data_IF_977662087485
#
_entry.id   IF_977662087485
#
_cell.length_a   1.000
_cell.length_b   1.000
_cell.length_c   1.000
_cell.angle_alpha   90.00
_cell.angle_beta   90.00
_cell.angle_gamma   90.00
#
_symmetry.space_group_name_H-M   'P 1'
#
loop_
_entity.id
_entity.type
_entity.pdbx_description
1 polymer ?
#
# COMPACT_ATOMS: atom_id res chain seq x y z
N UNK A 1 7.05 -18.94 28.16
CA UNK A 1 5.74 -18.49 28.13
C UNK A 1 6.22 -17.70 26.53
N UNK A 2 5.44 -18.57 25.86
CA UNK A 2 5.50 -18.45 23.96
C UNK A 2 5.20 -16.72 23.96
N UNK A 3 5.77 -15.96 23.28
CA UNK A 3 5.43 -14.41 22.85
C UNK A 3 4.26 -14.51 21.65
N UNK A 4 3.22 -13.89 22.10
CA UNK A 4 2.09 -13.34 21.93
C UNK A 4 2.49 -13.52 20.08
N UNK A 5 2.03 -13.99 18.93
CA UNK A 5 2.26 -13.00 17.96
C UNK A 5 0.82 -12.16 17.70
N UNK A 6 1.67 -10.99 16.49
CA UNK A 6 0.45 -10.09 16.09
C UNK A 6 -0.94 -11.14 15.54
N UNK A 7 -2.19 -10.79 15.70
CA UNK A 7 -3.46 -11.17 15.40
C UNK A 7 -3.63 -10.63 13.68
N UNK A 8 -2.80 -11.17 12.82
CA UNK A 8 -3.11 -10.63 11.85
C UNK A 8 -4.13 -11.61 10.89
N UNK A 9 -4.55 -11.26 9.69
CA UNK A 9 -5.23 -11.78 8.74
C UNK A 9 -4.40 -13.08 8.49
N UNK A 10 -2.93 -12.73 8.18
CA UNK A 10 -2.31 -14.18 7.48
C UNK A 10 -2.12 -15.16 8.19
N UNK A 11 -2.03 -15.17 10.06
CA UNK A 11 -1.85 -15.59 10.77
C UNK A 11 -3.42 -16.30 10.88
N UNK A 12 -4.17 -15.86 11.00
CA UNK A 12 -5.67 -16.59 11.00
C UNK A 12 -6.13 -17.65 9.94
N UNK A 13 -5.39 -17.13 8.62
CA UNK A 13 -5.58 -17.71 7.31
C UNK A 13 -5.04 -19.17 7.51
N UNK A 14 -3.51 -18.78 8.04
CA UNK A 14 -2.03 -19.68 8.16
C UNK A 14 -2.97 -21.02 9.13
N UNK A 15 -3.80 -20.37 10.28
CA UNK A 15 -3.99 -21.43 11.66
C UNK A 15 -5.27 -22.20 10.98
N UNK A 16 -6.34 -21.81 10.20
CA UNK A 16 -7.32 -22.30 9.25
C UNK A 16 -6.63 -23.27 8.61
N UNK A 17 -5.75 -23.40 7.54
CA UNK A 17 -4.85 -24.07 6.89
C UNK A 17 -4.64 -25.13 7.67
N UNK A 18 -3.72 -24.53 8.57
CA UNK A 18 -2.88 -25.81 9.39
C UNK A 18 -3.57 -26.46 10.22
N UNK A 19 -4.77 -26.21 10.63
CA UNK A 19 -6.28 -27.30 11.35
C UNK A 19 -6.67 -28.05 10.30
N UNK A 20 -6.89 -27.45 8.73
CA UNK A 20 -7.35 -28.31 7.92
C UNK A 20 -6.73 -29.32 7.56
N UNK A 21 -5.23 -29.27 7.16
CA UNK A 21 -4.79 -30.51 7.04
C UNK A 21 -4.29 -31.72 8.45
N UNK A 22 -4.63 -30.79 9.66
CA UNK A 22 -4.68 -31.69 11.00
C UNK A 22 -5.64 -32.53 11.25
N UNK A 23 -6.69 -32.30 10.78
CA UNK A 23 -7.93 -32.04 10.75
C UNK A 23 -7.95 -33.98 10.52
N UNK A 24 -8.58 -34.49 11.37
CA UNK A 24 -8.71 -36.66 11.64
C UNK A 24 -9.95 -36.64 12.73
N UNK A 25 -10.74 -38.14 11.97
CA UNK A 25 -11.94 -38.79 12.94
C UNK A 25 -11.68 -38.44 14.41
N UNK A 26 -10.64 -38.74 15.36
CA UNK A 26 -10.06 -37.87 16.44
C UNK A 26 -10.01 -36.77 16.85
N UNK A 27 -10.02 -35.89 15.78
CA UNK A 27 -9.21 -34.33 16.34
C UNK A 27 -9.90 -33.57 15.00
N UNK A 28 -11.58 -33.24 15.33
CA UNK A 28 -12.11 -32.15 14.51
C UNK A 28 -11.37 -30.98 14.23
N UNK A 29 -11.76 -30.50 13.60
CA UNK A 29 -11.34 -28.93 13.12
C UNK A 29 -11.19 -28.29 13.92
N UNK A 30 -12.59 -27.53 14.63
CA UNK A 30 -11.94 -27.15 15.77
C UNK A 30 -11.30 -27.31 17.31
N UNK A 31 -10.89 -28.24 17.50
CA UNK A 31 -9.82 -28.96 18.22
C UNK A 31 -8.42 -28.46 17.53
N UNK A 32 -8.46 -29.00 16.33
CA UNK A 32 -6.88 -28.71 15.81
C UNK A 32 -6.75 -27.04 15.53
N UNK A 33 -8.18 -26.40 15.48
CA UNK A 33 -7.92 -25.00 15.33
C UNK A 33 -7.39 -24.40 16.46
N UNK A 34 -8.11 -24.44 17.81
CA UNK A 34 -7.87 -24.10 19.19
C UNK A 34 -6.29 -24.78 19.48
N UNK A 35 -5.52 -25.67 18.90
CA UNK A 35 -3.95 -26.00 18.82
C UNK A 35 -3.58 -24.70 18.13
N UNK A 36 -3.78 -24.33 17.15
CA UNK A 36 -2.87 -23.63 16.21
C UNK A 36 -3.50 -22.53 17.15
N UNK A 37 -3.99 -21.95 17.62
CA UNK A 37 -4.40 -20.24 18.27
C UNK A 37 -3.16 -20.71 19.34
N UNK A 38 -3.32 -21.68 20.29
CA UNK A 38 -2.63 -21.90 21.44
C UNK A 38 -0.74 -22.19 20.45
N UNK A 39 -0.80 -22.42 19.90
CA UNK A 39 1.10 -21.87 19.15
C UNK A 39 1.15 -20.61 18.94
N UNK A 40 0.05 -19.90 18.78
CA UNK A 40 0.40 -18.16 18.40
C UNK A 40 0.20 -17.71 19.54
N UNK A 41 0.20 -18.20 20.59
CA UNK A 41 -0.10 -17.56 22.21
C UNK A 41 -1.62 -16.86 22.68
N UNK A 42 -2.70 -17.40 21.68
CA UNK A 42 -3.59 -17.42 21.98
C UNK A 42 -4.67 -18.82 22.85
N UNK A 43 -5.22 -18.29 24.19
CA UNK A 43 -6.14 -19.41 24.46
C UNK A 43 -6.91 -20.42 23.57
N UNK A 44 -8.00 -19.56 22.33
CA UNK A 44 -8.36 -20.34 21.46
C UNK A 44 -8.80 -19.94 20.26
N UNK A 45 -8.96 -20.12 19.64
CA UNK A 45 -9.34 -19.76 17.99
C UNK A 45 -10.71 -18.78 18.09
N UNK A 46 -11.02 -18.58 18.88
CA UNK A 46 -12.24 -17.13 19.20
C UNK A 46 -11.30 -15.97 19.44
N UNK A 47 -10.80 -16.00 20.35
CA UNK A 47 -9.49 -15.46 20.83
C UNK A 47 -9.19 -14.38 19.61
N UNK A 48 -8.38 -15.48 18.75
CA UNK A 48 -7.70 -15.02 17.90
C UNK A 48 -8.35 -14.35 17.19
N UNK A 49 -9.60 -15.34 16.56
CA UNK A 49 -10.64 -14.36 15.67
C UNK A 49 -10.69 -13.04 15.90
N UNK A 50 -11.11 -13.09 17.40
CA UNK A 50 -11.63 -11.31 17.85
C UNK A 50 -10.54 -10.49 18.30
N UNK A 51 -9.65 -10.98 18.33
CA UNK A 51 -8.17 -10.39 18.50
C UNK A 51 -7.76 -9.68 16.94
N UNK A 52 -7.84 -10.16 15.97
CA UNK A 52 -7.51 -9.65 14.53
C UNK A 52 -8.60 -9.13 14.06
N UNK A 53 -10.22 -9.15 14.72
CA UNK A 53 -11.08 -8.00 14.36
C UNK A 53 -10.86 -6.55 14.38
N UNK A 54 -10.59 -6.65 16.42
CA UNK A 54 -10.14 -5.32 17.33
C UNK A 54 -9.23 -4.55 16.71
N UNK A 55 -8.08 -5.05 16.17
CA UNK A 55 -7.57 -4.92 15.43
C UNK A 55 -8.07 -4.10 13.99
N UNK A 56 -8.29 -5.09 13.32
CA UNK A 56 -8.91 -4.15 12.06
C UNK A 56 -10.02 -3.23 12.23
N UNK A 57 -10.76 -3.41 13.52
CA UNK A 57 -11.62 -2.12 13.79
C UNK A 57 -10.75 -0.85 14.41
N UNK A 58 -9.52 -0.97 14.95
CA UNK A 58 -8.95 0.31 14.78
C UNK A 58 -8.21 0.56 13.95
N UNK A 59 -8.67 1.08 13.16
CA UNK A 59 -8.45 2.48 12.25
C UNK A 59 -7.97 3.63 12.87
N UNK A 60 -6.81 3.83 12.93
CA UNK A 60 -6.17 5.00 14.16
C UNK A 60 -4.35 5.05 13.89
N UNK A 61 -3.72 3.80 13.25
CA UNK A 61 -2.54 4.63 12.92
C UNK A 61 -2.67 5.06 11.45
N UNK A 62 -1.56 5.87 10.84
CA UNK A 62 -1.47 6.84 9.79
C UNK A 62 -1.01 5.12 8.61
N UNK A 63 -0.83 4.48 8.97
CA UNK A 63 -0.76 3.45 7.62
C UNK A 63 -1.28 2.22 8.44
N UNK A 64 -2.63 1.50 7.68
CA UNK A 64 -3.37 0.53 8.55
C UNK A 64 -2.91 -0.90 7.93
N UNK A 65 -2.94 -1.51 8.74
CA UNK A 65 -2.19 -3.50 8.68
C UNK A 65 -3.48 -3.98 8.05
N UNK A 66 -3.39 -4.94 7.04
CA UNK A 66 -4.15 -5.54 6.73
C UNK A 66 -5.70 -5.13 6.23
N UNK A 67 -5.84 -3.90 5.83
CA UNK A 67 -7.07 -3.28 6.08
C UNK A 67 -7.95 -4.26 4.60
N UNK A 68 -9.04 -4.50 5.55
CA UNK A 68 -10.18 -4.79 4.06
C UNK A 68 -10.06 -3.93 2.56
N UNK A 69 -9.20 -4.76 1.77
CA UNK A 69 -9.49 -3.81 0.24
C UNK A 69 -10.79 -4.30 -0.64
N UNK A 70 -11.24 -3.22 -1.59
CA UNK A 70 -11.90 -3.53 -1.91
C UNK A 70 -11.91 -5.47 -2.98
N UNK A 71 -13.05 -5.52 -3.53
CA UNK A 71 -12.96 -6.72 -4.24
C UNK A 71 -12.07 -6.50 -5.46
N UNK A 72 -11.24 -7.28 -5.88
CA UNK A 72 -10.40 -7.04 -7.24
C UNK A 72 -9.34 -5.74 -7.10
N UNK A 73 -9.06 -5.39 -6.23
CA UNK A 73 -8.07 -4.21 -5.69
C UNK A 73 -7.31 -4.51 -6.52
N UNK A 74 -6.38 -5.59 -6.43
CA UNK A 74 -5.02 -5.37 -7.34
C UNK A 74 -5.16 -6.29 -8.72
N UNK A 75 -6.15 -6.14 -9.16
CA UNK A 75 -6.58 -6.75 -10.57
C UNK A 75 -7.59 -5.66 -11.23
N UNK A 76 -7.23 -4.28 -10.85
CA UNK A 76 -8.19 -3.48 -11.54
C UNK A 76 -7.25 -2.56 -12.30
N UNK A 77 -7.58 -2.07 -13.29
CA UNK A 77 -6.42 -1.26 -14.00
C UNK A 77 -7.11 0.08 -13.59
N UNK A 78 -6.26 1.04 -13.11
CA UNK A 78 -5.83 2.41 -12.56
C UNK A 78 -7.06 3.88 -13.09
N UNK A 79 -6.99 3.61 -14.25
CA UNK A 79 -8.00 4.24 -15.42
C UNK A 79 -9.72 3.37 -15.15
N UNK A 80 -9.82 2.16 -14.41
CA UNK A 80 -11.47 1.71 -14.41
C UNK A 80 -11.36 1.89 -12.86
N UNK A 81 -10.57 2.72 -12.28
CA UNK A 81 -11.22 2.75 -10.58
C UNK A 81 -11.94 4.09 -10.48
N UNK A 82 -13.49 3.70 -9.40
CA UNK A 82 -14.25 4.66 -9.15
C UNK A 82 -13.36 5.79 -8.67
N UNK A 83 -13.75 6.86 -8.88
CA UNK A 83 -13.15 8.10 -8.17
C UNK A 83 -13.38 8.02 -6.46
N UNK A 84 -14.19 7.15 -5.89
CA UNK A 84 -14.16 7.21 -4.40
C UNK A 84 -13.09 6.14 -3.82
N UNK A 85 -12.93 5.24 -4.62
CA UNK A 85 -11.94 4.29 -4.69
C UNK A 85 -10.81 4.83 -4.69
N UNK A 86 -10.23 5.64 -5.61
CA UNK A 86 -8.73 6.56 -5.66
C UNK A 86 -8.90 7.06 -4.60
N UNK A 87 -9.53 8.32 -4.13
CA UNK A 87 -10.22 9.35 -3.06
C UNK A 87 -9.46 8.42 -2.34
N UNK A 88 -10.20 7.00 -2.11
CA UNK A 88 -9.74 6.42 -0.63
C UNK A 88 -8.19 5.81 -0.56
N UNK A 89 -7.64 5.61 -1.91
CA UNK A 89 -6.77 4.73 -1.50
C UNK A 89 -5.39 5.36 -2.19
N UNK A 90 -5.52 6.56 -3.14
CA UNK A 90 -4.66 6.65 -3.96
C UNK A 90 -3.77 7.80 -3.33
N UNK A 91 -2.00 7.58 -3.49
CA UNK A 91 -0.82 8.05 -2.13
C UNK A 91 -1.03 7.62 -0.94
N UNK A 92 -1.80 6.64 -0.64
CA UNK A 92 -2.17 6.28 0.76
C UNK A 92 -1.67 5.01 0.77
N UNK A 93 -0.66 5.20 1.42
CA UNK A 93 0.24 3.60 1.76
C UNK A 93 -0.83 2.26 2.93
N UNK A 94 -0.18 1.06 2.73
CA UNK A 94 -0.88 0.25 3.84
C UNK A 94 0.22 -0.92 3.72
N UNK A 95 -0.12 -1.50 4.63
CA UNK A 95 0.62 -3.05 5.36
C UNK A 95 -0.37 -4.19 4.70
N UNK A 96 0.30 -5.10 4.05
CA UNK A 96 0.11 -6.55 4.24
C UNK A 96 0.99 -7.59 4.85
N UNK A 97 0.53 -8.18 5.89
CA UNK A 97 0.79 -9.40 6.78
C UNK A 97 0.95 -10.51 5.68
N UNK A 98 1.88 -11.41 5.44
CA UNK A 98 2.71 -12.45 4.73
C UNK A 98 2.68 -13.68 5.44
N UNK A 99 2.69 -14.52 4.98
CA UNK A 99 2.41 -15.96 5.88
C UNK A 99 3.15 -16.42 6.71
N UNK A 100 4.64 -16.01 6.29
CA UNK A 100 6.13 -16.10 6.59
C UNK A 100 6.28 -15.19 8.07
N UNK A 101 5.20 -14.26 8.43
CA UNK A 101 5.29 -13.62 9.28
C UNK A 101 5.78 -12.07 8.70
N UNK A 102 6.62 -11.83 8.05
CA UNK A 102 7.00 -10.67 7.08
C UNK A 102 6.00 -9.94 6.96
N UNK A 103 6.18 -8.41 6.69
CA UNK A 103 5.03 -7.33 6.27
C UNK A 103 5.27 -6.98 5.09
N UNK A 104 5.06 -6.47 3.94
CA UNK A 104 5.00 -5.66 2.68
C UNK A 104 3.89 -4.31 2.83
N UNK A 105 5.10 -3.34 2.34
CA UNK A 105 4.52 -2.42 2.37
C UNK A 105 4.15 -2.36 0.92
N UNK A 106 2.40 -1.46 1.33
CA UNK A 106 2.45 -0.95 -0.43
C UNK A 106 1.42 0.44 -1.07
N UNK A 107 1.16 0.80 -1.55
CA UNK A 107 0.46 2.14 -2.52
C UNK A 107 -0.32 1.95 -4.09
N UNK A 108 -1.51 2.74 -3.72
CA UNK A 108 -2.01 2.74 -4.91
C UNK A 108 -1.43 4.01 -5.54
N UNK A 109 -0.66 4.15 -6.31
CA UNK A 109 0.25 5.21 -6.65
C UNK A 109 0.54 5.90 -8.04
N UNK A 110 0.65 4.78 -9.13
CA UNK A 110 0.69 4.61 -10.45
C UNK A 110 2.23 3.96 -10.73
N UNK A 111 3.26 3.41 -9.37
CA UNK A 111 3.86 3.17 -9.72
C UNK A 111 3.58 1.55 -10.75
N UNK A 112 2.81 0.94 -10.40
CA UNK A 112 2.01 -0.20 -11.56
C UNK A 112 0.65 0.22 -11.80
N UNK A 113 0.81 -0.20 -13.61
CA UNK A 113 -0.37 0.08 -13.81
C UNK A 113 -1.91 -0.54 -13.65
N UNK A 114 -1.25 -1.37 -12.96
CA UNK A 114 -2.83 -2.43 -13.09
C UNK A 114 -3.12 -3.37 -11.66
N UNK A 115 -2.29 -2.49 -10.46
CA UNK A 115 -2.10 -3.06 -9.15
C UNK A 115 -1.86 -1.93 -8.14
N UNK A 116 -1.63 -2.30 -6.83
CA UNK A 116 -1.24 -1.08 -5.98
C UNK A 116 0.38 -2.03 -6.34
N UNK A 117 1.34 -0.52 -6.14
CA UNK A 117 3.44 -0.80 -6.26
C UNK A 117 3.16 -1.41 -4.66
N UNK A 118 4.32 -2.07 -4.93
CA UNK A 118 4.78 -2.33 -3.50
C UNK A 118 6.00 -1.52 -3.58
N UNK A 119 5.86 -1.18 -2.05
CA UNK A 119 7.49 -0.35 -1.81
C UNK A 119 8.36 -0.83 -0.95
N UNK A 120 8.11 -2.30 -0.82
CA UNK A 120 8.94 -3.37 -0.30
C UNK A 120 8.52 -4.10 1.19
N UNK A 121 9.53 -4.74 1.44
CA UNK A 121 9.07 -5.59 2.72
C UNK A 121 10.17 -5.16 4.40
N UNK A 122 9.88 -6.13 4.91
CA UNK A 122 9.88 -5.29 6.31
C UNK A 122 9.77 -6.80 7.61
N UNK A 123 10.67 -6.72 8.61
CA UNK A 123 10.17 -7.80 9.71
C UNK A 123 9.24 -7.72 10.67
N UNK A 124 8.83 -6.24 10.91
CA UNK A 124 8.17 -5.74 11.77
C UNK A 124 7.51 -4.53 11.61
N UNK A 125 5.64 -4.69 11.89
CA UNK A 125 4.98 -3.45 11.36
C UNK A 125 5.23 -1.54 11.26
N UNK A 126 6.29 -1.76 12.40
CA UNK A 126 7.13 -0.76 12.50
C UNK A 126 8.31 0.51 11.46
N UNK A 127 8.81 -1.04 11.60
CA UNK A 127 9.45 -0.82 10.47
C UNK A 127 8.88 -0.82 9.16
N UNK A 128 7.89 -1.63 8.68
CA UNK A 128 7.09 -1.34 7.39
C UNK A 128 6.44 -0.21 7.07
N UNK A 129 5.96 0.60 8.34
CA UNK A 129 5.26 1.49 8.29
C UNK A 129 6.33 2.72 8.01
N UNK A 130 7.99 3.08 8.53
CA UNK A 130 8.45 3.78 8.27
C UNK A 130 8.90 3.71 6.43
N UNK A 131 8.99 1.80 6.23
CA UNK A 131 9.39 2.08 4.74
C UNK A 131 8.47 2.79 3.69
N UNK A 132 7.23 2.70 4.60
CA UNK A 132 6.27 3.12 3.41
C UNK A 132 5.55 4.46 3.41
N UNK A 133 6.21 5.10 4.08
CA UNK A 133 6.09 6.64 4.73
C UNK A 133 7.46 7.39 3.70
N UNK A 134 8.54 6.80 4.06
CA UNK A 134 9.62 7.07 3.32
C UNK A 134 9.32 7.27 1.46
N UNK A 135 9.38 5.69 1.08
CA UNK A 135 8.62 5.44 -0.46
C UNK A 135 7.69 6.22 -1.00
N UNK A 136 6.73 6.39 -0.17
CA UNK A 136 5.69 6.92 -0.73
C UNK A 136 5.91 8.44 -0.96
N UNK A 137 6.90 9.30 -0.02
CA UNK A 137 7.32 10.62 -0.05
C UNK A 137 8.18 10.67 -1.07
N UNK A 138 8.79 9.60 -1.27
CA UNK A 138 9.72 9.59 -2.64
C UNK A 138 9.12 10.24 -3.68
N UNK A 139 8.31 8.78 -3.77
CA UNK A 139 7.81 8.85 -5.16
C UNK A 139 6.79 9.95 -4.99
N UNK A 140 5.91 10.01 -4.28
CA UNK A 140 5.13 11.93 -4.54
C UNK A 140 5.98 12.90 -4.83
N UNK A 141 7.51 13.16 -4.03
CA UNK A 141 8.32 14.61 -4.82
C UNK A 141 8.96 14.01 -6.02
N UNK A 142 9.16 12.82 -6.34
CA UNK A 142 9.88 12.80 -8.23
C UNK A 142 8.82 12.89 -8.82
N UNK A 143 7.89 12.07 -8.95
CA UNK A 143 6.66 12.46 -9.89
C UNK A 143 5.96 13.64 -9.82
N UNK A 144 5.98 14.65 -8.67
CA UNK A 144 5.97 16.25 -8.73
C UNK A 144 6.77 17.39 -9.56
N UNK A 145 8.21 16.51 -9.65
CA UNK A 145 9.11 17.14 -10.05
C UNK A 145 8.28 17.62 -11.83
N UNK A 146 8.74 19.25 -12.10
CA UNK A 146 8.40 19.46 -13.56
C UNK A 146 9.07 18.90 -14.43
N UNK A 147 8.74 18.23 -15.63
CA UNK A 147 9.48 17.62 -16.56
C UNK A 147 9.22 18.93 -17.73
N UNK A 148 10.30 18.89 -18.64
CA UNK A 148 10.21 19.48 -20.05
C UNK A 148 9.58 19.05 -21.41
N UNK A 149 8.48 19.44 -22.04
CA UNK A 149 7.48 18.71 -22.75
C UNK A 149 8.31 19.82 -24.57
N UNK A 150 8.95 18.99 -25.18
CA UNK A 150 9.01 19.69 -26.60
C UNK A 150 7.72 19.40 -27.58
N UNK A 151 7.38 20.94 -27.74
CA UNK A 151 6.41 21.19 -28.69
C UNK A 151 6.57 21.03 -30.33
N UNK A 152 6.05 20.42 -31.02
CA UNK A 152 6.46 20.23 -32.80
C UNK A 152 6.86 21.67 -33.45
N UNK A 153 6.74 23.12 -32.97
CA UNK A 153 7.17 24.35 -33.26
C UNK A 153 8.79 24.57 -32.71
N UNK A 154 9.16 23.46 -31.87
CA UNK A 154 10.54 23.90 -30.97
C UNK A 154 10.29 24.53 -29.69
N UNK A 155 9.14 24.97 -29.43
CA UNK A 155 8.99 25.58 -28.45
C UNK A 155 9.03 24.52 -26.93
N UNK A 156 9.19 24.71 -25.72
CA UNK A 156 9.11 23.80 -24.58
C UNK A 156 7.79 24.29 -23.43
N UNK A 157 7.42 23.42 -23.08
CA UNK A 157 6.36 23.60 -21.74
C UNK A 157 7.56 22.90 -20.63
N UNK A 158 7.03 23.68 -19.49
CA UNK A 158 7.57 22.45 -18.05
C UNK A 158 6.03 22.45 -17.71
N UNK A 159 5.66 20.90 -17.64
CA UNK A 159 4.43 20.12 -17.05
C UNK A 159 5.13 19.33 -15.92
N UNK A 160 3.87 19.69 -15.02
CA UNK A 160 3.67 18.55 -14.41
C UNK A 160 2.44 17.21 -14.98
N UNK A 161 3.17 16.13 -14.75
CA UNK A 161 2.74 15.38 -15.43
C UNK A 161 1.24 14.51 -14.82
N UNK A 162 0.58 13.85 -15.20
CA UNK A 162 -0.51 13.34 -14.77
C UNK A 162 -0.58 12.64 -13.16
N UNK A 163 -1.02 12.84 -12.23
CA UNK A 163 -0.48 12.31 -11.23
C UNK A 163 -0.89 11.48 -10.45
N UNK A 164 -2.54 11.23 -11.08
CA UNK A 164 -3.52 10.48 -10.87
C UNK A 164 -4.52 10.22 -11.85
N UNK A 165 -5.31 8.65 -12.33
CA UNK A 165 -6.18 8.90 -13.38
C UNK A 165 -6.92 9.21 -13.99
N UNK A 166 -7.60 10.55 -13.01
CA UNK A 166 -9.09 11.39 -13.30
C UNK A 166 -8.60 12.93 -13.56
N UNK A 167 -6.99 13.27 -13.08
CA UNK A 167 -6.31 14.37 -13.79
C UNK A 167 -5.65 14.72 -14.57
N UNK A 168 -5.43 15.77 -15.39
CA UNK A 168 -4.20 16.30 -16.48
C UNK A 168 -3.19 16.50 -15.70
N UNK A 169 -2.48 16.75 -16.74
CA UNK A 169 -1.07 17.23 -16.47
C UNK A 169 -1.33 18.74 -16.31
N UNK A 170 -0.62 19.51 -15.48
CA UNK A 170 -0.36 20.77 -15.31
C UNK A 170 0.72 21.44 -16.26
N UNK A 171 0.43 23.00 -16.52
CA UNK A 171 1.08 23.24 -17.23
C UNK A 171 1.83 24.69 -16.43
N UNK A 172 2.62 24.51 -15.88
CA UNK A 172 3.66 25.62 -15.18
C UNK A 172 4.05 26.80 -15.76
N UNK A 173 4.74 26.39 -17.01
CA UNK A 173 5.38 27.37 -18.06
C UNK A 173 5.10 26.96 -19.41
N UNK A 174 5.03 27.84 -20.47
CA UNK A 174 4.87 27.38 -21.60
C UNK A 174 5.69 28.54 -22.54
N UNK A 175 5.48 28.04 -23.85
CA UNK A 175 6.81 28.34 -25.18
C UNK A 175 7.94 29.11 -24.86
N UNK A 176 8.74 28.00 -24.22
CA UNK A 176 9.89 28.57 -23.64
C UNK A 176 10.76 28.06 -24.53
N UNK A 177 11.96 29.10 -24.92
CA UNK A 177 12.92 28.31 -25.70
C UNK A 177 13.64 27.91 -25.12
N UNK A 178 14.90 26.81 -25.90
CA UNK A 178 15.71 25.44 -24.84
C UNK A 178 16.77 25.77 -24.02
N UNK A 179 16.74 27.14 -24.12
CA UNK A 179 17.82 27.62 -23.25
C UNK A 179 17.35 28.28 -22.01
N UNK A 180 16.18 28.89 -22.35
CA UNK A 180 15.42 29.64 -20.82
C UNK A 180 14.97 28.14 -19.87
N UNK A 181 14.74 26.98 -20.43
CA UNK A 181 14.30 25.95 -19.66
C UNK A 181 14.68 25.78 -18.00
N UNK A 182 16.13 25.71 -18.30
CA UNK A 182 16.92 25.75 -16.95
C UNK A 182 16.78 26.53 -15.90
N UNK A 183 16.24 28.38 -16.26
CA UNK A 183 16.21 29.50 -15.67
C UNK A 183 14.59 29.15 -15.32
N UNK A 184 13.79 28.81 -16.39
CA UNK A 184 12.43 28.89 -15.50
C UNK A 184 12.40 27.93 -14.33
N UNK A 185 12.95 26.72 -14.51
CA UNK A 185 12.70 25.77 -13.40
C UNK A 185 13.72 26.38 -12.09
N UNK A 186 14.62 26.91 -11.88
CA UNK A 186 15.04 27.66 -11.11
C UNK A 186 14.06 28.83 -10.31
N UNK A 187 13.37 29.60 -10.74
CA UNK A 187 12.41 30.74 -10.69
C UNK A 187 11.38 29.48 -10.10
N UNK A 188 10.40 28.67 -10.35
CA UNK A 188 9.84 27.90 -9.99
C UNK A 188 9.80 26.78 -8.46
N UNK A 189 11.44 26.77 -8.22
CA UNK A 189 12.17 26.41 -7.18
C UNK A 189 12.26 27.19 -6.35
N UNK A 190 12.35 28.68 -6.41
CA UNK A 190 12.64 30.14 -5.73
C UNK A 190 11.18 29.83 -5.13
N UNK A 191 10.06 29.98 -5.83
CA UNK A 191 8.51 30.09 -5.58
C UNK A 191 8.04 31.46 -5.92
N UNK A 192 8.97 32.05 -6.98
CA UNK A 192 8.97 32.91 -7.67
C UNK A 192 8.05 32.87 -9.34
#
# INVERSE_FOLDING_TARGET
MSERKLPTNSLLTRAKREAKQNTTPDKPYNQALDEQAQLAGYPDWRTLAMANGLRNAHEGDDIPLDPVLPPNFDNTPNEDRSEKELDKWWDKPFILSRGDGSFEARALNGGAWDRSTCLGDAATVDEARTLARNRQKEWIEMRSEPVAYLRPDGLVDLIVMDSRPNTSHTVLASALRPEEVKAARERLKAGN
#
